data_IF_976436481257
#
_entry.id   IF_976436481257
#
_cell.length_a   1.000
_cell.length_b   1.000
_cell.length_c   1.000
_cell.angle_alpha   90.00
_cell.angle_beta   90.00
_cell.angle_gamma   90.00
#
_symmetry.space_group_name_H-M   'P 1'
#
loop_
_entity.id
_entity.type
_entity.pdbx_description
1 polymer ?
#
# COMPACT_ATOMS: atom_id res chain seq x y z
N UNK A 1 -55.90 -6.03 -59.42
CA UNK A 1 -54.20 -6.28 -59.07
C UNK A 1 -54.31 -5.76 -57.95
N UNK A 2 -53.98 -6.97 -56.83
CA UNK A 2 -53.73 -6.53 -55.32
C UNK A 2 -52.53 -6.10 -55.30
N UNK A 3 -52.04 -4.67 -54.44
CA UNK A 3 -50.90 -4.14 -54.08
C UNK A 3 -50.50 -5.02 -52.40
N UNK A 4 -49.72 -5.63 -52.60
CA UNK A 4 -49.12 -6.18 -50.58
C UNK A 4 -47.81 -5.44 -50.61
N UNK A 5 -48.48 -4.90 -49.32
CA UNK A 5 -47.99 -4.35 -47.85
C UNK A 5 -46.83 -5.18 -47.54
N UNK A 6 -45.86 -4.93 -47.42
CA UNK A 6 -44.64 -5.73 -46.75
C UNK A 6 -44.42 -4.96 -45.15
N UNK A 7 -44.66 -5.44 -44.44
CA UNK A 7 -44.60 -4.99 -42.88
C UNK A 7 -42.90 -5.07 -42.53
N UNK A 8 -42.25 -3.37 -42.27
CA UNK A 8 -41.24 -3.31 -41.78
C UNK A 8 -40.84 -3.19 -39.89
N UNK A 9 -41.47 -4.41 -39.59
CA UNK A 9 -42.16 -4.35 -37.78
C UNK A 9 -41.38 -5.88 -37.40
N UNK A 10 -40.03 -6.51 -38.19
CA UNK A 10 -39.70 -8.09 -37.71
C UNK A 10 -38.30 -7.52 -37.11
N UNK A 11 -37.55 -6.08 -37.74
CA UNK A 11 -35.66 -6.03 -37.56
C UNK A 11 -35.77 -5.36 -36.44
N UNK A 12 -36.90 -4.33 -36.20
CA UNK A 12 -36.50 -3.47 -35.05
C UNK A 12 -36.27 -4.31 -32.88
N UNK A 13 -37.52 -5.75 -33.25
CA UNK A 13 -37.60 -6.16 -31.88
C UNK A 13 -36.21 -6.77 -31.96
N UNK A 14 -35.49 -7.47 -33.08
CA UNK A 14 -34.53 -8.18 -32.40
C UNK A 14 -33.32 -7.47 -32.28
N UNK A 15 -33.26 -6.28 -33.23
CA UNK A 15 -32.08 -4.69 -32.28
C UNK A 15 -32.24 -4.77 -30.88
N UNK A 16 -33.44 -4.19 -30.68
CA UNK A 16 -33.57 -4.12 -29.16
C UNK A 16 -33.20 -5.19 -28.31
N UNK A 17 -33.63 -6.63 -28.46
CA UNK A 17 -32.95 -7.64 -27.96
C UNK A 17 -31.83 -7.70 -27.70
N UNK A 18 -31.17 -7.93 -28.96
CA UNK A 18 -29.79 -7.48 -28.86
C UNK A 18 -29.13 -6.22 -27.79
N UNK A 19 -29.56 -5.27 -28.12
CA UNK A 19 -28.93 -4.18 -27.34
C UNK A 19 -29.75 -4.63 -25.36
N UNK A 20 -30.37 -5.49 -25.40
CA UNK A 20 -30.87 -5.46 -23.70
C UNK A 20 -29.69 -6.87 -23.05
N UNK A 21 -29.46 -7.71 -24.25
CA UNK A 21 -28.98 -9.09 -24.20
C UNK A 21 -27.11 -8.52 -23.55
N UNK A 22 -26.72 -7.18 -24.18
CA UNK A 22 -25.45 -6.70 -23.75
C UNK A 22 -25.31 -5.56 -22.48
N UNK A 23 -26.21 -5.21 -21.74
CA UNK A 23 -26.59 -4.91 -20.67
C UNK A 23 -26.02 -5.99 -19.68
N UNK A 24 -24.87 -6.06 -18.72
CA UNK A 24 -24.66 -6.20 -17.42
C UNK A 24 -24.34 -7.26 -17.21
N UNK A 25 -23.86 -8.72 -17.85
CA UNK A 25 -23.07 -9.66 -17.12
C UNK A 25 -21.88 -8.57 -15.95
N UNK A 26 -22.03 -7.78 -15.41
CA UNK A 26 -21.04 -7.56 -14.81
C UNK A 26 -20.54 -8.47 -14.22
N UNK A 27 -19.57 -9.87 -14.18
CA UNK A 27 -19.00 -10.51 -13.69
C UNK A 27 -18.49 -10.40 -12.22
N UNK A 28 -19.50 -10.62 -11.54
CA UNK A 28 -19.37 -10.83 -9.80
C UNK A 28 -18.64 -11.47 -9.72
N UNK A 29 -17.17 -10.70 -9.57
CA UNK A 29 -15.51 -11.00 -9.19
C UNK A 29 -16.24 -11.57 -7.93
N UNK A 30 -16.40 -13.33 -8.05
CA UNK A 30 -16.33 -13.65 -6.04
C UNK A 30 -15.41 -13.02 -5.06
N UNK A 31 -15.67 -12.08 -4.43
CA UNK A 31 -14.90 -11.79 -3.56
C UNK A 31 -14.40 -13.44 -2.48
N UNK A 32 -13.41 -13.56 -2.86
CA UNK A 32 -13.03 -14.73 -2.21
C UNK A 32 -12.90 -14.77 -0.78
N UNK A 33 -13.45 -15.04 0.67
CA UNK A 33 -13.46 -15.01 1.30
C UNK A 33 -12.17 -15.05 2.20
N UNK A 34 -11.13 -14.39 3.12
CA UNK A 34 -10.07 -14.98 3.69
C UNK A 34 -9.84 -15.92 3.90
N UNK A 35 -9.23 -16.81 3.72
CA UNK A 35 -8.81 -18.26 4.05
C UNK A 35 -8.47 -18.58 5.49
N UNK A 36 -9.43 -19.19 6.24
CA UNK A 36 -9.22 -19.35 7.78
C UNK A 36 -8.18 -19.69 7.73
N UNK A 37 -7.27 -18.92 8.52
CA UNK A 37 -6.42 -19.28 8.91
C UNK A 37 -6.09 -20.63 9.57
N UNK A 38 -5.18 -21.46 9.03
CA UNK A 38 -5.02 -23.06 9.76
C UNK A 38 -4.73 -22.62 10.93
N UNK A 39 -4.28 -23.56 11.89
CA UNK A 39 -3.75 -23.53 13.42
C UNK A 39 -1.91 -23.39 13.15
N UNK A 40 -1.15 -23.35 12.17
CA UNK A 40 0.08 -24.03 11.79
C UNK A 40 0.34 -22.28 11.39
N UNK A 41 -0.55 -21.77 10.84
CA UNK A 41 -0.71 -20.45 10.11
C UNK A 41 -0.50 -19.11 11.58
N UNK A 42 -1.41 -19.78 12.13
CA UNK A 42 -1.42 -18.65 13.24
C UNK A 42 -0.58 -18.90 14.13
N UNK A 43 0.13 -20.01 14.58
CA UNK A 43 1.66 -20.54 15.33
C UNK A 43 2.48 -19.80 14.68
N UNK A 44 2.55 -19.96 13.11
CA UNK A 44 4.15 -19.03 12.51
C UNK A 44 3.53 -17.06 12.77
N UNK A 45 2.44 -16.98 12.86
CA UNK A 45 2.19 -15.31 12.76
C UNK A 45 2.31 -14.82 14.04
N UNK A 46 2.47 -15.97 15.51
CA UNK A 46 2.52 -15.47 16.85
C UNK A 46 4.19 -15.47 17.31
N UNK A 47 5.00 -16.58 16.24
CA UNK A 47 6.53 -16.39 16.58
C UNK A 47 7.21 -15.39 16.13
N UNK A 48 6.12 -14.54 14.45
CA UNK A 48 7.03 -13.62 13.49
C UNK A 48 6.81 -12.39 14.89
N UNK A 49 5.53 -11.89 15.44
CA UNK A 49 5.45 -11.23 15.58
C UNK A 49 5.83 -11.26 17.48
N UNK A 50 6.21 -12.54 17.86
CA UNK A 50 7.24 -12.25 19.25
C UNK A 50 8.50 -11.76 18.57
N UNK A 51 9.17 -12.26 17.65
CA UNK A 51 10.45 -11.66 17.09
C UNK A 51 10.75 -10.19 17.07
N UNK A 52 9.76 -9.63 16.31
CA UNK A 52 9.48 -8.34 15.96
C UNK A 52 9.54 -7.33 17.37
N UNK A 53 8.72 -7.74 17.88
CA UNK A 53 8.44 -7.81 19.85
C UNK A 53 9.53 -7.65 20.23
N UNK A 54 10.40 -8.39 20.50
CA UNK A 54 12.00 -8.52 20.96
C UNK A 54 13.00 -7.97 20.24
N UNK A 55 13.17 -7.82 19.15
CA UNK A 55 13.88 -6.57 18.13
C UNK A 55 13.02 -5.13 18.39
N UNK A 56 12.30 -4.85 18.78
CA UNK A 56 11.85 -3.74 19.02
C UNK A 56 12.50 -3.19 20.55
N UNK A 57 12.11 -4.18 21.39
CA UNK A 57 13.02 -3.86 22.62
C UNK A 57 14.49 -3.73 22.96
N UNK A 58 14.99 -4.35 22.25
CA UNK A 58 16.28 -5.03 22.59
C UNK A 58 17.69 -4.28 21.35
N UNK A 59 17.09 -3.61 20.10
CA UNK A 59 17.49 -3.30 18.93
C UNK A 59 17.24 -2.04 18.83
N UNK A 60 15.93 -1.41 18.79
CA UNK A 60 14.85 -0.39 18.05
C UNK A 60 15.62 0.84 19.45
N UNK A 61 15.51 0.24 20.34
CA UNK A 61 15.73 1.26 21.95
C UNK A 61 17.65 1.68 22.09
N UNK A 62 18.14 1.06 20.72
CA UNK A 62 19.94 1.33 21.10
C UNK A 62 20.35 2.84 20.77
N UNK A 63 20.73 3.56 21.38
CA UNK A 63 20.93 4.77 20.70
C UNK A 63 21.71 4.65 19.77
N UNK A 64 22.73 3.55 19.17
CA UNK A 64 23.26 3.91 17.81
C UNK A 64 22.60 3.12 16.77
N UNK A 65 21.71 2.43 17.30
CA UNK A 65 20.86 2.13 16.04
C UNK A 65 20.19 3.29 15.97
N UNK A 66 19.24 3.90 16.65
CA UNK A 66 18.43 5.32 16.30
C UNK A 66 19.40 6.48 15.57
N UNK A 67 20.65 6.35 16.14
CA UNK A 67 21.70 7.86 15.14
C UNK A 67 21.69 6.79 13.97
N UNK A 68 21.90 5.90 13.45
CA UNK A 68 22.30 5.09 12.22
C UNK A 68 20.99 4.95 11.66
N UNK A 69 19.87 5.03 11.99
CA UNK A 69 18.74 4.80 11.48
C UNK A 69 18.41 6.46 10.30
N UNK A 70 19.04 7.18 11.22
CA UNK A 70 18.79 8.69 10.41
C UNK A 70 19.37 8.54 9.02
N UNK A 71 20.80 8.16 9.07
CA UNK A 71 21.69 8.47 8.07
C UNK A 71 21.32 8.03 6.54
N UNK A 72 20.26 7.43 6.69
CA UNK A 72 20.41 6.89 4.97
C UNK A 72 19.22 5.91 4.89
N UNK A 73 18.40 5.47 3.89
CA UNK A 73 17.74 4.10 3.53
C UNK A 73 18.97 3.00 3.77
N UNK A 74 19.17 2.08 4.50
CA UNK A 74 19.94 1.16 4.49
C UNK A 74 20.14 0.04 4.10
N UNK A 75 18.23 -0.82 4.12
CA UNK A 75 18.08 -2.08 3.12
C UNK A 75 19.17 -1.34 1.43
N UNK A 76 19.17 -2.90 0.65
CA UNK A 76 19.83 -2.85 -0.58
C UNK A 76 18.99 -2.34 -1.48
N UNK A 77 20.04 -1.24 -2.36
CA UNK A 77 18.78 -1.00 -3.58
C UNK A 77 19.54 -1.85 -4.85
N UNK A 78 18.38 -2.42 -5.10
CA UNK A 78 18.37 -3.21 -6.53
C UNK A 78 18.98 -3.12 -7.90
N UNK A 79 19.12 -1.70 -7.88
CA UNK A 79 19.85 -0.96 -8.91
C UNK A 79 21.25 -1.21 -8.93
N UNK A 80 21.98 -2.10 -7.61
CA UNK A 80 23.36 -2.24 -7.11
C UNK A 80 23.54 -3.26 -7.09
N UNK A 81 22.76 -4.19 -6.84
CA UNK A 81 22.65 -5.51 -7.05
C UNK A 81 23.17 -6.40 -8.45
N UNK A 82 23.99 -7.28 -8.54
CA UNK A 82 24.83 -7.35 -9.65
C UNK A 82 23.83 -8.89 -10.44
N UNK A 83 23.79 -8.90 -11.18
CA UNK A 83 22.82 -9.47 -12.05
C UNK A 83 22.66 -11.12 -11.66
N UNK A 84 23.94 -11.50 -12.17
CA UNK A 84 24.45 -12.97 -11.17
C UNK A 84 23.71 -13.28 -9.96
N UNK A 85 23.42 -12.24 -9.25
CA UNK A 85 22.83 -12.69 -7.71
C UNK A 85 21.54 -12.95 -7.65
N UNK A 86 20.53 -12.17 -8.73
CA UNK A 86 18.92 -12.22 -9.05
C UNK A 86 18.57 -13.52 -8.60
N UNK A 87 18.87 -14.63 -9.16
CA UNK A 87 18.38 -16.28 -8.90
C UNK A 87 18.85 -16.27 -7.54
N UNK A 88 19.35 -15.72 -6.71
CA UNK A 88 20.00 -16.15 -5.03
C UNK A 88 18.30 -15.57 -4.23
N UNK A 89 17.80 -14.62 -4.78
CA UNK A 89 17.04 -14.27 -4.11
C UNK A 89 15.49 -14.99 -4.12
N UNK A 90 15.31 -16.22 -5.23
CA UNK A 90 14.33 -16.92 -5.31
C UNK A 90 13.74 -17.76 -4.05
N UNK A 91 14.61 -17.73 -3.03
CA UNK A 91 14.44 -18.31 -1.56
C UNK A 91 13.35 -17.45 -0.58
N UNK A 92 13.11 -16.46 -1.23
CA UNK A 92 12.80 -15.09 -0.31
C UNK A 92 11.22 -15.15 -0.76
N UNK A 93 10.82 -15.78 -1.73
CA UNK A 93 9.57 -15.66 -2.57
C UNK A 93 8.55 -16.45 -2.09
N UNK A 94 7.39 -15.69 -2.03
CA UNK A 94 6.47 -16.48 -0.92
C UNK A 94 5.01 -17.10 -1.98
N UNK A 95 5.43 -18.47 -2.52
CA UNK A 95 5.06 -19.25 -2.83
C UNK A 95 5.17 -18.36 -4.69
N UNK A 96 6.17 -18.10 -5.28
CA UNK A 96 6.34 -17.42 -5.76
C UNK A 96 6.20 -16.27 -6.33
N UNK A 97 5.39 -15.78 -5.31
CA UNK A 97 4.84 -14.29 -5.08
C UNK A 97 6.04 -12.90 -4.63
N UNK A 98 6.47 -12.11 -5.29
CA UNK A 98 6.86 -10.67 -5.03
C UNK A 98 5.95 -9.32 -4.47
N UNK A 99 6.22 -9.13 -3.54
CA UNK A 99 5.80 -7.85 -2.94
C UNK A 99 6.04 -6.56 -3.60
N UNK A 100 5.43 -5.21 -4.00
CA UNK A 100 6.24 -4.22 -4.03
C UNK A 100 5.01 -3.32 -3.11
N UNK A 101 6.00 -2.58 -2.70
CA UNK A 101 4.84 -1.16 -1.87
C UNK A 101 5.40 -0.15 -2.53
N UNK A 102 4.57 0.90 -3.00
CA UNK A 102 5.29 1.92 -3.69
C UNK A 102 4.47 2.73 -2.90
N UNK A 103 5.93 3.45 -2.67
CA UNK A 103 5.98 4.80 -1.60
C UNK A 103 4.99 4.37 -0.01
N UNK A 104 5.97 3.84 0.36
CA UNK A 104 5.05 3.44 2.24
C UNK A 104 4.96 4.83 2.60
N UNK A 105 4.18 4.63 3.65
CA UNK A 105 3.80 5.71 4.82
C UNK A 105 3.71 7.36 3.88
N UNK A 106 3.12 7.57 2.83
CA UNK A 106 3.33 8.76 1.88
C UNK A 106 2.55 9.67 2.75
N UNK A 107 1.37 8.98 3.33
CA UNK A 107 0.14 10.13 3.68
C UNK A 107 1.45 10.89 4.87
N UNK A 108 1.88 10.26 5.95
CA UNK A 108 2.36 10.61 6.88
C UNK A 108 3.97 11.57 6.75
N UNK A 109 4.29 11.24 5.65
CA UNK A 109 5.62 11.74 5.66
C UNK A 109 5.68 13.01 4.35
N UNK A 110 4.72 12.72 3.17
CA UNK A 110 4.82 13.72 2.38
C UNK A 110 3.50 14.66 1.72
N UNK A 111 2.46 14.13 2.98
CA UNK A 111 1.30 14.88 2.79
C UNK A 111 0.64 15.49 4.10
N UNK A 112 0.83 14.66 4.87
CA UNK A 112 0.15 15.13 6.26
C UNK A 112 1.14 16.58 7.01
N UNK A 113 0.50 17.36 7.55
CA UNK A 113 1.39 18.64 8.22
C UNK A 113 2.09 17.93 9.13
N UNK A 114 3.32 18.52 9.17
CA UNK A 114 4.33 18.27 10.50
C UNK A 114 3.78 17.94 11.47
N UNK A 115 4.43 16.55 12.11
CA UNK A 115 3.84 16.50 13.71
C UNK A 115 4.37 16.91 14.50
N UNK A 116 4.02 18.10 15.05
CA UNK A 116 5.10 18.21 16.63
C UNK A 116 4.48 17.36 17.65
N UNK A 117 5.40 17.07 18.26
CA UNK A 117 5.07 16.31 19.67
C UNK A 117 5.94 16.90 20.62
N UNK A 118 5.79 17.13 21.77
CA UNK A 118 6.09 17.29 23.06
C UNK A 118 7.33 15.98 23.39
N UNK A 119 6.56 14.93 22.96
CA UNK A 119 7.30 13.65 22.91
C UNK A 119 8.38 13.66 22.62
N UNK A 120 9.46 14.14 22.79
CA UNK A 120 11.00 13.99 22.37
C UNK A 120 11.43 12.91 22.60
N UNK A 121 10.89 11.58 22.61
CA UNK A 121 11.56 10.44 22.82
C UNK A 121 12.34 9.89 21.26
N UNK A 122 13.57 9.93 21.74
CA UNK A 122 14.37 9.43 20.36
C UNK A 122 13.88 7.88 19.98
N UNK A 123 13.52 7.18 20.83
CA UNK A 123 13.13 5.91 21.18
C UNK A 123 12.19 5.49 20.03
N UNK A 124 10.64 6.99 19.93
CA UNK A 124 9.64 6.72 18.95
C UNK A 124 9.77 7.48 17.82
N UNK A 125 9.97 7.05 16.85
CA UNK A 125 9.44 7.35 15.16
C UNK A 125 8.56 8.32 14.94
N UNK A 126 8.11 9.03 14.05
CA UNK A 126 7.34 9.78 13.67
C UNK A 126 5.96 9.09 13.21
N UNK A 127 6.27 8.33 12.11
CA UNK A 127 5.34 7.11 12.32
C UNK A 127 4.28 6.41 13.71
N UNK A 128 5.32 6.21 14.59
CA UNK A 128 4.14 5.64 15.69
C UNK A 128 3.68 7.11 16.53
N UNK A 129 4.36 7.88 16.64
CA UNK A 129 3.59 9.32 16.76
C UNK A 129 2.25 9.46 16.58
N UNK A 130 2.44 9.42 15.07
CA UNK A 130 1.32 9.43 14.06
C UNK A 130 0.05 8.02 14.31
N UNK A 131 0.60 7.30 14.76
CA UNK A 131 -0.56 5.74 14.99
C UNK A 131 -1.12 6.03 16.45
N UNK A 132 -0.22 6.25 17.28
CA UNK A 132 -0.86 6.36 18.54
C UNK A 132 -1.57 7.89 19.56
N UNK A 133 -2.02 8.73 18.73
CA UNK A 133 -1.91 10.15 18.73
C UNK A 133 -3.26 10.25 18.37
N UNK A 134 -4.86 10.57 19.09
CA UNK A 134 -6.09 9.77 19.27
C UNK A 134 -6.41 11.26 18.08
N UNK A 135 -7.00 10.71 16.73
CA UNK A 135 -7.19 11.68 16.14
C UNK A 135 -8.27 12.80 16.30
N UNK A 136 -9.01 13.49 18.09
CA UNK A 136 -8.99 14.34 18.63
C UNK A 136 -8.00 15.32 18.75
N UNK A 137 -6.81 15.16 19.24
CA UNK A 137 -5.91 15.86 19.46
C UNK A 137 -4.85 16.68 18.51
N UNK A 138 -5.48 16.10 17.30
CA UNK A 138 -4.85 16.97 15.82
C UNK A 138 -5.64 18.20 15.16
N UNK A 139 -6.99 17.98 15.81
CA UNK A 139 -7.60 19.46 15.89
C UNK A 139 -7.73 20.57 16.31
N UNK A 140 -6.64 20.64 17.44
CA UNK A 140 -6.30 21.67 18.08
C UNK A 140 -4.69 22.64 17.55
N UNK A 141 -4.31 21.84 16.89
CA UNK A 141 -2.64 22.23 16.70
C UNK A 141 -2.41 23.13 15.32
N UNK A 142 -3.65 23.13 14.30
CA UNK A 142 -3.10 23.52 13.16
C UNK A 142 -4.20 24.06 12.03
N UNK A 143 -5.28 24.73 12.61
CA UNK A 143 -6.46 24.91 11.47
C UNK A 143 -6.97 26.63 11.89
N UNK A 144 -6.63 27.26 12.81
CA UNK A 144 -6.77 28.40 12.77
C UNK A 144 -6.50 29.53 11.99
N UNK A 145 -4.81 29.28 11.28
CA UNK A 145 -3.88 30.40 10.55
C UNK A 145 -4.14 30.55 9.10
N UNK A 146 -4.48 30.06 8.32
CA UNK A 146 -4.27 30.23 6.75
C UNK A 146 -5.54 30.76 6.15
N UNK A 147 -6.12 32.12 6.33
CA UNK A 147 -7.08 32.31 5.84
C UNK A 147 -7.01 33.07 3.97
N UNK A 148 -5.70 32.61 3.45
CA UNK A 148 -5.63 33.24 2.26
C UNK A 148 -4.89 32.32 1.01
N UNK A 149 -5.10 30.98 1.55
CA UNK A 149 -5.25 29.97 0.27
C UNK A 149 -6.57 29.24 0.47
N UNK A 150 -7.66 29.38 -0.23
CA UNK A 150 -8.91 28.66 -0.44
C UNK A 150 -8.80 27.33 -0.78
N UNK A 151 -8.12 26.56 -0.08
CA UNK A 151 -8.21 25.49 -0.11
C UNK A 151 -8.09 24.54 1.21
N UNK A 152 -7.79 25.28 2.21
CA UNK A 152 -6.81 24.40 3.50
C UNK A 152 -8.50 23.91 4.38
N UNK A 153 -9.67 23.60 3.87
CA UNK A 153 -10.40 23.01 5.47
C UNK A 153 -10.84 21.33 4.77
N UNK A 154 -10.05 20.78 3.92
CA UNK A 154 -10.22 19.77 3.42
C UNK A 154 -10.02 18.16 4.30
N UNK A 155 -9.67 18.03 5.46
CA UNK A 155 -9.06 16.85 6.04
C UNK A 155 -9.82 16.50 7.23
N UNK A 156 -11.15 15.86 6.96
CA UNK A 156 -12.31 15.33 7.77
C UNK A 156 -11.29 14.71 8.61
N UNK A 157 -11.63 14.38 10.20
CA UNK A 157 -10.89 13.48 11.52
C UNK A 157 -11.52 12.14 10.43
N UNK A 158 -12.57 11.44 9.91
CA UNK A 158 -12.85 10.48 9.12
C UNK A 158 -12.01 10.34 8.29
N UNK A 159 -10.76 11.20 7.40
CA UNK A 159 -10.18 10.50 6.39
C UNK A 159 -8.30 9.96 7.05
N UNK A 160 -8.57 11.03 8.18
CA UNK A 160 -7.35 11.22 8.65
C UNK A 160 -7.10 9.75 9.28
N UNK A 161 -8.59 8.78 10.34
CA UNK A 161 -8.89 7.52 10.79
C UNK A 161 -8.24 6.74 10.04
N UNK A 162 -9.06 6.69 8.38
CA UNK A 162 -8.50 5.51 7.43
C UNK A 162 -7.63 5.94 6.95
N UNK A 163 -6.34 6.91 6.95
CA UNK A 163 -5.11 7.03 6.47
C UNK A 163 -4.26 6.15 7.92
N UNK A 164 -4.50 6.50 8.50
CA UNK A 164 -3.86 5.64 9.70
C UNK A 164 -4.34 4.34 9.54
N UNK A 165 -5.29 3.64 9.78
CA UNK A 165 -5.85 1.94 9.47
C UNK A 165 -4.93 1.87 8.30
N UNK A 166 -5.28 2.26 7.05
CA UNK A 166 -3.91 1.67 5.74
C UNK A 166 -2.44 2.07 6.51
N UNK A 167 -1.96 2.90 6.93
CA UNK A 167 -0.33 2.88 6.93
C UNK A 167 -0.08 2.28 8.00
N UNK A 168 -0.85 1.96 9.15
CA UNK A 168 -0.60 1.13 10.12
C UNK A 168 -1.20 -0.55 9.64
N UNK A 169 -1.75 -1.02 8.71
CA UNK A 169 -1.75 -2.66 7.90
C UNK A 169 -0.39 -2.52 7.11
N UNK A 170 -0.51 -0.75 6.48
CA UNK A 170 1.26 -1.33 5.65
C UNK A 170 2.55 -1.55 6.35
N UNK A 171 2.47 -0.97 7.55
CA UNK A 171 4.03 -0.68 8.56
C UNK A 171 4.30 -2.08 8.71
N UNK A 172 2.54 -2.69 9.65
CA UNK A 172 2.52 -4.20 10.16
C UNK A 172 2.84 -4.90 9.07
N UNK A 173 2.19 -4.68 7.65
CA UNK A 173 2.92 -5.82 6.84
C UNK A 173 4.37 -6.26 6.51
N UNK A 174 4.81 -4.89 6.04
CA UNK A 174 6.71 -4.71 5.74
C UNK A 174 7.29 -5.19 6.76
N UNK A 175 6.75 -4.79 8.21
CA UNK A 175 7.40 -5.53 9.70
C UNK A 175 6.95 -6.93 9.70
N UNK A 176 6.30 -7.52 9.42
CA UNK A 176 5.83 -9.17 9.14
C UNK A 176 6.79 -9.79 8.38
N UNK A 177 6.89 -8.77 6.57
CA UNK A 177 7.23 -9.77 5.89
C UNK A 177 8.30 -10.00 5.59
N UNK A 178 9.17 -8.66 6.07
CA UNK A 178 10.73 -8.29 6.14
C UNK A 178 11.20 -9.57 7.43
N UNK A 179 10.38 -9.79 8.78
CA UNK A 179 10.95 -10.56 10.25
C UNK A 179 10.21 -12.14 9.07
N UNK A 180 9.45 -12.62 8.18
CA UNK A 180 9.15 -13.71 7.46
C UNK A 180 10.39 -14.27 6.69
N UNK A 181 11.47 -13.02 6.37
CA UNK A 181 12.52 -13.30 5.08
C UNK A 181 11.50 -13.13 3.78
N UNK A 182 10.26 -12.48 3.52
CA UNK A 182 9.39 -12.56 1.98
C UNK A 182 10.20 -11.73 1.28
N UNK A 183 10.17 -11.84 -0.31
CA UNK A 183 10.64 -11.00 -0.69
C UNK A 183 10.08 -9.79 -1.04
N UNK A 184 10.11 -8.82 -0.60
CA UNK A 184 9.44 -7.00 -0.30
C UNK A 184 10.58 -6.23 -1.15
N UNK A 185 9.79 -5.61 -2.73
CA UNK A 185 10.46 -4.48 -2.84
C UNK A 185 9.48 -3.33 -2.94
N UNK A 186 10.51 -1.62 -2.07
CA UNK A 186 9.64 -1.18 -1.92
C UNK A 186 10.60 0.05 -3.10
N UNK A 187 9.23 0.69 -3.45
CA UNK A 187 9.68 1.93 -4.71
C UNK A 187 9.92 3.38 -3.14
N UNK A 188 10.60 3.97 -3.20
CA UNK A 188 11.22 5.21 -2.55
C UNK A 188 10.58 6.43 -3.52
N UNK A 189 10.19 7.31 -2.69
CA UNK A 189 9.80 8.34 -3.98
C UNK A 189 11.01 9.19 -3.88
N UNK A 190 11.57 9.48 -5.29
CA UNK A 190 12.76 9.58 -6.04
C UNK A 190 13.48 11.43 -5.65
N UNK A 191 14.44 11.17 -5.04
CA UNK A 191 14.83 12.51 -4.53
C UNK A 191 13.83 13.57 -3.54
N UNK A 192 13.04 12.52 -3.20
CA UNK A 192 12.31 12.94 -1.81
C UNK A 192 13.06 14.16 -0.54
N UNK A 193 13.60 14.03 -0.25
CA UNK A 193 14.42 14.89 0.91
C UNK A 193 14.92 16.20 0.03
N UNK A 194 14.67 16.40 -1.28
CA UNK A 194 14.83 17.87 -2.12
C UNK A 194 13.37 18.43 -2.14
N UNK A 195 12.28 17.45 -2.02
CA UNK A 195 10.48 17.53 -2.39
C UNK A 195 10.27 18.80 -1.49
N UNK A 196 9.10 19.37 -2.16
CA UNK A 196 8.76 20.46 -1.23
C UNK A 196 7.57 20.07 0.21
N UNK A 197 6.92 19.09 -0.19
CA UNK A 197 6.21 18.74 0.60
C UNK A 197 6.46 17.25 1.11
N UNK A 198 8.21 16.92 1.12
CA UNK A 198 8.76 16.13 2.34
C UNK A 198 8.71 17.01 3.80
N UNK A 199 7.78 16.79 4.81
CA UNK A 199 7.70 17.20 6.06
C UNK A 199 9.00 17.28 6.59
N UNK A 200 9.73 16.46 6.89
CA UNK A 200 10.94 16.76 7.43
C UNK A 200 12.40 17.02 6.78
N UNK A 201 12.06 17.54 5.78
CA UNK A 201 13.55 17.98 4.96
C UNK A 201 14.60 18.99 5.66
N UNK A 202 14.39 19.57 6.97
CA UNK A 202 15.02 20.63 7.36
C UNK A 202 15.93 19.91 8.99
N UNK A 203 15.45 18.03 8.91
CA UNK A 203 15.90 18.04 10.09
C UNK A 203 16.06 16.54 9.97
N UNK A 204 16.05 15.76 10.78
CA UNK A 204 16.21 14.09 10.86
C UNK A 204 15.59 13.52 9.70
N UNK A 205 15.96 12.48 9.38
CA UNK A 205 15.30 11.48 7.96
C UNK A 205 14.45 10.61 8.16
N UNK A 206 13.49 11.27 8.97
CA UNK A 206 12.38 10.56 9.64
C UNK A 206 11.79 9.44 8.45
N UNK A 207 11.80 9.48 7.34
CA UNK A 207 11.35 9.00 6.43
C UNK A 207 12.44 7.72 6.45
N UNK A 208 13.87 7.87 5.89
CA UNK A 208 14.93 6.86 5.73
C UNK A 208 14.75 5.74 7.31
N UNK A 209 14.66 6.55 8.43
CA UNK A 209 14.08 6.05 9.71
C UNK A 209 13.40 4.86 9.59
N UNK A 210 12.04 5.49 9.25
CA UNK A 210 10.70 4.43 9.08
C UNK A 210 10.90 3.70 8.60
N UNK A 211 11.84 3.28 6.85
CA UNK A 211 11.77 2.34 6.13
C UNK A 211 13.32 1.42 7.12
N UNK A 212 13.92 2.11 7.19
CA UNK A 212 14.82 1.22 8.31
C UNK A 212 14.30 0.20 9.15
N UNK A 213 13.61 0.49 9.72
CA UNK A 213 12.47 0.08 11.28
C UNK A 213 11.72 -0.84 10.75
N UNK A 214 10.63 -1.07 9.63
CA UNK A 214 9.61 -1.41 9.45
C UNK A 214 10.30 -2.28 8.58
N UNK A 215 11.58 -2.59 7.81
CA UNK A 215 12.22 -3.07 7.19
C UNK A 215 13.09 -4.14 7.72
N UNK A 216 13.86 -3.82 8.77
CA UNK A 216 14.41 -4.81 9.97
C UNK A 216 15.45 -4.82 9.12
N UNK A 217 16.50 -4.03 8.46
CA UNK A 217 17.72 -4.11 7.94
C UNK A 217 17.11 -5.32 6.68
N UNK A 218 16.12 -6.05 6.56
CA UNK A 218 16.69 -7.51 6.40
C UNK A 218 16.76 -7.54 5.13
N UNK A 219 17.17 -8.85 4.62
CA UNK A 219 18.25 -9.03 3.29
C UNK A 219 17.53 -9.39 2.09
N UNK A 220 15.88 -10.11 2.70
CA UNK A 220 15.06 -9.96 1.24
C UNK A 220 14.11 -8.88 0.94
N UNK A 221 14.59 -7.36 1.33
CA UNK A 221 13.97 -6.44 1.65
C UNK A 221 14.99 -5.29 0.18
N UNK A 222 14.48 -5.00 -0.90
CA UNK A 222 15.36 -4.26 -1.72
C UNK A 222 14.45 -2.90 -2.14
N UNK A 223 14.88 -2.24 -2.28
CA UNK A 223 14.45 -1.18 -2.92
C UNK A 223 14.95 -0.06 -4.32
N UNK A 224 14.16 0.06 -5.06
CA UNK A 224 14.01 1.28 -6.16
C UNK A 224 13.74 2.57 -5.98
N UNK A 225 14.31 3.53 -6.85
CA UNK A 225 13.56 4.88 -6.58
C UNK A 225 12.64 5.17 -7.63
N UNK A 226 11.34 5.82 -7.26
CA UNK A 226 10.70 6.24 -8.42
C UNK A 226 11.62 7.41 -9.42
N UNK A 227 10.39 7.91 -10.56
CA UNK A 227 11.55 9.12 -11.12
C UNK A 227 11.11 10.06 -10.66
N UNK A 228 10.01 10.80 -9.88
CA UNK A 228 9.53 11.58 -9.21
C UNK A 228 9.34 11.37 -8.02
N UNK A 229 9.23 12.32 -6.38
CA UNK A 229 8.66 11.87 -6.43
C UNK A 229 7.17 12.12 -5.20
N UNK A 230 6.50 12.44 -6.56
CA UNK A 230 4.95 12.07 -6.50
C UNK A 230 4.17 11.26 -7.37
N UNK A 231 5.09 10.39 -8.46
CA UNK A 231 4.56 9.63 -9.41
C UNK A 231 5.16 7.99 -9.05
N UNK A 232 4.66 6.95 -9.40
CA UNK A 232 4.75 5.76 -8.95
C UNK A 232 5.88 5.51 -9.54
N UNK A 233 6.13 6.04 -11.26
CA UNK A 233 6.72 5.33 -12.33
C UNK A 233 8.05 5.79 -12.14
N UNK A 234 9.04 4.47 -12.73
CA UNK A 234 10.17 4.23 -12.51
C UNK A 234 11.13 5.10 -13.24
N UNK A 235 12.54 4.90 -13.15
CA UNK A 235 13.40 5.39 -14.28
C UNK A 235 13.28 3.92 -15.35
N UNK A 236 13.29 4.20 -16.87
CA UNK A 236 13.13 2.63 -17.96
C UNK A 236 14.18 2.07 -17.53
N UNK A 237 15.42 2.46 -17.24
CA UNK A 237 16.55 1.81 -16.68
C UNK A 237 16.52 0.77 -15.33
N UNK A 238 15.46 1.29 -14.28
CA UNK A 238 15.58 0.50 -13.05
C UNK A 238 13.71 -0.37 -13.30
N UNK A 239 13.12 0.18 -14.11
CA UNK A 239 12.26 -0.67 -14.33
C UNK A 239 12.33 -1.78 -15.03
N UNK A 240 13.55 -2.03 -16.48
CA UNK A 240 14.40 -2.73 -16.87
C UNK A 240 15.02 -3.62 -15.97
N UNK A 241 15.50 -3.54 -14.69
CA UNK A 241 16.20 -3.99 -13.86
C UNK A 241 15.38 -5.03 -13.17
N UNK A 242 14.63 -4.09 -12.51
CA UNK A 242 13.15 -5.01 -11.63
C UNK A 242 12.44 -6.02 -12.82
N UNK A 243 12.10 -5.86 -14.02
CA UNK A 243 11.87 -6.75 -14.96
C UNK A 243 12.55 -7.81 -14.75
N UNK A 244 13.89 -7.99 -15.39
CA UNK A 244 15.12 -9.13 -15.31
C UNK A 244 14.96 -9.59 -13.70
N UNK A 245 15.11 -8.85 -12.50
CA UNK A 245 15.22 -8.88 -11.68
C UNK A 245 13.72 -10.10 -11.08
N UNK A 246 12.61 -9.77 -11.37
CA UNK A 246 11.33 -10.36 -11.37
C UNK A 246 11.50 -12.07 -11.99
N UNK A 247 11.63 -11.69 -13.83
CA UNK A 247 12.14 -12.97 -14.26
C UNK A 247 13.44 -14.09 -13.67
N UNK A 248 14.66 -13.59 -13.46
CA UNK A 248 15.50 -14.41 -12.91
C UNK A 248 15.08 -15.15 -11.69
N UNK A 249 14.44 -14.71 -10.75
CA UNK A 249 13.92 -14.79 -9.30
C UNK A 249 13.15 -16.08 -9.26
N UNK A 250 12.77 -16.31 -10.22
CA UNK A 250 11.21 -17.21 -10.89
C UNK A 250 10.37 -17.04 -10.29
N UNK A 251 10.22 -15.42 -9.94
CA UNK A 251 8.30 -14.97 -9.61
C UNK A 251 7.51 -14.90 -10.29
N UNK A 252 6.38 -15.21 -9.84
CA UNK A 252 4.82 -16.06 -11.37
C UNK A 252 4.26 -14.38 -10.92
N UNK A 253 4.13 -13.68 -9.69
CA UNK A 253 3.28 -13.16 -9.46
C UNK A 253 4.02 -11.75 -8.43
N UNK A 254 2.98 -10.23 -8.89
CA UNK A 254 3.89 -9.25 -8.44
C UNK A 254 1.98 -8.82 -7.15
N UNK A 255 2.31 -8.57 -6.11
CA UNK A 255 1.07 -8.18 -5.11
C UNK A 255 1.80 -6.81 -4.65
N UNK A 256 0.91 -5.67 -5.38
CA UNK A 256 1.07 -3.84 -5.16
C UNK A 256 0.22 -3.42 -4.32
N UNK A 257 1.09 -2.91 -3.14
CA UNK A 257 0.56 -1.67 -2.44
C UNK A 257 1.12 -0.51 -2.18
N UNK A 258 1.01 0.48 -1.52
CA UNK A 258 1.66 1.35 -1.49
C UNK A 258 0.86 2.88 -1.47
N UNK A 259 1.18 3.48 -2.22
CA UNK A 259 0.30 5.29 -2.39
C UNK A 259 -1.15 4.96 -2.44
N UNK A 260 -1.86 6.61 -3.15
CA UNK A 260 -2.95 6.11 -3.39
C UNK A 260 -3.38 5.48 -4.66
N UNK A 261 -4.49 5.03 -4.76
CA UNK A 261 -5.22 4.45 -6.16
C UNK A 261 -5.35 5.76 -6.81
N UNK A 262 -5.04 5.23 -7.88
CA UNK A 262 -5.56 6.61 -8.71
C UNK A 262 -4.48 8.14 -9.35
N UNK A 263 -3.29 7.59 -8.74
CA UNK A 263 -2.28 8.37 -8.04
C UNK A 263 -1.01 7.92 -8.77
N UNK A 264 0.13 7.44 -7.91
CA UNK A 264 1.30 7.36 -8.29
C UNK A 264 1.50 5.38 -8.27
N UNK A 265 0.42 5.02 -7.15
CA UNK A 265 0.09 3.27 -7.70
C UNK A 265 -0.25 3.10 -8.68
N UNK A 266 -1.45 3.71 -8.98
CA UNK A 266 -1.97 3.18 -10.43
C UNK A 266 -0.61 3.61 -11.46
N UNK A 267 -0.37 4.61 -11.82
CA UNK A 267 1.23 4.89 -12.18
C UNK A 267 2.11 4.21 -12.51
N UNK A 268 2.54 3.74 -11.31
CA UNK A 268 3.06 2.30 -11.27
C UNK A 268 2.80 0.55 -12.02
N UNK A 269 1.59 0.69 -11.47
CA UNK A 269 0.53 -0.36 -11.86
C UNK A 269 0.72 -0.55 -13.36
N UNK A 270 0.30 0.45 -13.96
CA UNK A 270 0.29 0.53 -15.37
C UNK A 270 1.79 0.43 -16.55
N UNK A 271 2.55 0.89 -15.70
CA UNK A 271 4.12 0.42 -16.66
C UNK A 271 4.65 -0.81 -16.14
N UNK A 272 4.48 -1.19 -14.96
CA UNK A 272 4.68 -2.89 -14.78
C UNK A 272 3.87 -3.61 -15.47
N UNK A 273 2.23 -3.65 -14.98
CA UNK A 273 1.92 -4.50 -15.84
C UNK A 273 2.15 -5.08 -17.11
N UNK A 274 2.21 -3.33 -17.80
CA UNK A 274 2.43 -3.33 -19.19
C UNK A 274 3.75 -4.69 -19.79
N UNK A 275 4.91 -3.94 -19.00
CA UNK A 275 6.13 -4.38 -19.25
C UNK A 275 6.19 -5.88 -19.01
N UNK A 276 5.64 -6.67 -17.50
CA UNK A 276 5.39 -7.55 -17.13
C UNK A 276 4.47 -8.85 -17.81
N UNK A 277 3.35 -8.13 -18.61
CA UNK A 277 2.51 -8.78 -19.08
C UNK A 277 1.52 -9.94 -18.81
N UNK A 278 1.38 -11.05 -19.52
CA UNK A 278 0.83 -12.27 -18.64
C UNK A 278 1.21 -13.28 -17.99
N UNK A 279 2.95 -13.12 -18.32
CA UNK A 279 3.75 -13.87 -17.75
C UNK A 279 3.75 -13.59 -16.35
N UNK A 280 4.16 -12.51 -15.61
CA UNK A 280 4.11 -11.88 -14.65
C UNK A 280 3.11 -11.38 -14.19
N UNK A 281 1.76 -11.63 -13.92
CA UNK A 281 0.77 -10.85 -13.36
C UNK A 281 0.92 -9.67 -12.18
N UNK A 282 0.09 -8.44 -12.30
CA UNK A 282 0.26 -8.24 -11.03
C UNK A 282 -1.16 -7.42 -11.09
N UNK A 283 -0.76 -7.46 -9.00
CA UNK A 283 -2.68 -7.95 -8.46
C UNK A 283 -2.40 -6.34 -7.82
N UNK A 284 -3.25 -5.54 -7.58
CA UNK A 284 -3.02 -4.68 -6.20
C UNK A 284 -4.18 -5.19 -5.56
N UNK A 285 -3.31 -4.95 -4.23
CA UNK A 285 -3.91 -5.02 -2.45
C UNK A 285 -4.52 -4.03 -2.26
N UNK A 286 -5.77 -4.52 -2.22
CA UNK A 286 -7.11 -3.34 -1.59
C UNK A 286 -6.48 -2.83 -0.34
N UNK A 287 -6.46 -4.05 0.43
CA UNK A 287 -5.87 -3.53 2.08
C UNK A 287 -4.87 -2.64 2.11
N UNK A 288 -3.77 -2.93 1.64
CA UNK A 288 -2.33 -1.67 1.04
C UNK A 288 -2.31 -0.73 0.34
N UNK A 289 -3.70 -0.56 -0.05
CA UNK A 289 -3.59 0.81 -1.23
C UNK A 289 -4.95 1.50 -0.93
N UNK A 290 -4.38 2.72 -0.25
CA UNK A 290 -5.11 3.57 0.02
C UNK A 290 -5.59 4.63 -1.17
N UNK A 291 -6.78 4.97 -0.78
CA UNK A 291 -7.37 6.35 -1.81
C UNK A 291 -6.97 7.53 -1.33
N UNK A 292 -6.83 8.35 -2.41
CA UNK A 292 -6.86 9.55 -2.51
C UNK A 292 -7.35 10.50 -1.86
N UNK A 293 -6.86 11.42 -0.96
CA UNK A 293 -7.97 12.23 -0.39
C UNK A 293 -9.25 13.15 -1.53
N UNK A 294 -8.49 13.23 -2.41
CA UNK A 294 -9.12 14.03 -3.44
C UNK A 294 -10.90 13.49 -3.90
N UNK A 295 -10.42 11.91 -3.91
CA UNK A 295 -11.44 10.94 -4.12
C UNK A 295 -12.13 10.42 -2.78
N UNK A 296 -12.16 10.68 -1.73
CA UNK A 296 -12.66 10.43 -0.53
C UNK A 296 -13.83 12.05 -0.63
N UNK A 297 -15.09 10.51 -0.40
CA UNK A 297 -16.79 11.50 -0.91
C UNK A 297 -17.53 10.33 0.49
N UNK A 298 -18.69 10.71 1.14
CA UNK A 298 -19.80 10.29 1.63
C UNK A 298 -19.37 8.74 1.56
N UNK A 299 -19.14 8.38 0.72
CA UNK A 299 -19.19 6.31 0.83
C UNK A 299 -17.97 5.88 0.90
N UNK A 300 -16.65 6.60 1.40
CA UNK A 300 -15.62 6.05 1.57
C UNK A 300 -15.66 5.97 3.26
N UNK A 301 -16.80 7.00 4.00
CA UNK A 301 -17.21 5.96 5.45
C UNK A 301 -17.20 4.78 5.57
N UNK A 302 -17.91 3.95 4.64
CA UNK A 302 -17.70 2.49 5.03
C UNK A 302 -16.25 1.83 4.58
N UNK A 303 -15.37 2.46 4.27
CA UNK A 303 -14.14 1.75 4.69
C UNK A 303 -13.67 1.61 5.71
N UNK A 304 -13.70 2.17 6.45
CA UNK A 304 -13.98 1.38 8.42
C UNK A 304 -15.02 0.54 8.69
N UNK A 305 -14.41 -0.32 9.35
CA UNK A 305 -16.13 -1.19 10.41
C UNK A 305 -16.41 -0.17 11.41
N UNK A 306 -17.26 -0.91 12.35
CA UNK A 306 -18.10 -0.51 13.68
C UNK A 306 -16.42 -0.46 14.80
N UNK A 307 -15.19 -0.75 14.47
CA UNK A 307 -14.40 -1.19 15.45
C UNK A 307 -13.25 -0.46 14.91
N UNK A 308 -13.30 0.50 14.04
CA UNK A 308 -12.88 1.34 12.94
C UNK A 308 -11.65 0.68 12.01
N UNK A 309 -11.31 -0.68 11.93
CA UNK A 309 -10.23 -1.33 11.05
C UNK A 309 -11.24 -1.29 9.95
N UNK A 310 -10.17 -1.15 8.64
CA UNK A 310 -10.42 -1.42 7.75
C UNK A 310 -11.26 -2.61 6.85
N UNK A 311 -12.60 -2.50 6.51
CA UNK A 311 -13.33 -3.22 5.74
C UNK A 311 -12.35 -3.82 4.41
N UNK A 312 -12.12 -4.54 4.35
CA UNK A 312 -11.32 -4.80 2.79
C UNK A 312 -12.37 -5.37 2.18
N UNK A 313 -13.55 -5.63 2.09
CA UNK A 313 -14.64 -6.27 1.23
C UNK A 313 -14.98 -4.66 0.69
N UNK A 314 -15.53 -3.69 1.88
CA UNK A 314 -15.58 -2.32 1.21
C UNK A 314 -14.65 -1.92 0.17
N UNK A 315 -13.00 -2.05 0.86
CA UNK A 315 -11.81 -1.54 0.35
C UNK A 315 -12.17 -1.92 -0.75
N UNK A 316 -12.21 -3.25 -1.52
CA UNK A 316 -12.52 -4.20 -2.39
C UNK A 316 -13.82 -3.84 -3.66
N UNK A 317 -14.74 -3.86 -2.80
CA UNK A 317 -15.75 -3.40 -3.74
C UNK A 317 -15.99 -1.75 -4.74
N UNK A 318 -15.44 -1.08 -4.07
CA UNK A 318 -15.05 0.59 -4.09
C UNK A 318 -14.02 0.14 -5.28
N UNK A 319 -12.83 -0.13 -4.86
CA UNK A 319 -11.89 -0.37 -6.31
C UNK A 319 -12.69 -0.94 -7.62
N UNK A 320 -13.19 -2.43 -7.24
CA UNK A 320 -14.29 -2.95 -8.64
C UNK A 320 -15.22 -2.16 -9.07
N UNK A 321 -15.70 -1.11 -8.70
CA UNK A 321 -17.24 -0.80 -9.34
C UNK A 321 -16.86 0.98 -9.53
N UNK A 322 -15.46 1.06 -9.53
CA UNK A 322 -14.90 2.02 -10.03
C UNK A 322 -15.37 3.62 -9.19
N UNK A 323 -15.58 3.35 -7.85
CA UNK A 323 -15.99 4.24 -6.53
C UNK A 323 -14.98 5.51 -6.42
N UNK A 324 -13.61 5.38 -7.25
CA UNK A 324 -12.71 6.58 -6.94
C UNK A 324 -12.82 7.17 -8.34
N UNK A 325 -12.74 8.81 -7.89
CA UNK A 325 -13.03 9.22 -9.43
C UNK A 325 -11.65 9.40 -10.40
N UNK A 326 -10.45 9.15 -9.80
CA UNK A 326 -9.47 9.75 -9.99
C UNK A 326 -8.75 7.94 -11.28
N UNK A 327 -9.54 6.85 -10.91
CA UNK A 327 -9.06 5.90 -11.29
C UNK A 327 -9.15 5.61 -12.84
N UNK A 328 -8.15 5.84 -13.52
CA UNK A 328 -8.33 5.34 -15.08
C UNK A 328 -8.58 3.94 -15.21
N UNK A 329 -8.23 2.61 -14.52
CA UNK A 329 -7.72 1.48 -15.00
C UNK A 329 -8.47 1.05 -14.15
N UNK A 330 -9.07 -0.46 -14.64
CA UNK A 330 -9.62 -1.59 -13.83
C UNK A 330 -8.58 -2.72 -13.52
N UNK A 331 -7.47 -1.92 -12.39
CA UNK A 331 -6.99 -3.41 -11.86
C UNK A 331 -7.37 -4.81 -11.41
N UNK A 332 -6.20 -5.92 -11.76
CA UNK A 332 -6.61 -7.04 -11.10
C UNK A 332 -6.06 -6.92 -9.57
N UNK A 333 -7.25 -7.11 -9.01
CA UNK A 333 -7.39 -7.64 -6.99
C UNK A 333 -6.97 -8.74 -7.30
N UNK A 334 -6.11 -8.46 -5.78
CA UNK A 334 -5.68 -9.50 -5.03
C UNK A 334 -5.77 -9.45 -3.41
N UNK A 335 -6.50 -9.58 -2.73
CA UNK A 335 -6.50 -9.39 -1.22
C UNK A 335 -5.01 -10.15 -1.01
N UNK A 336 -4.53 -9.79 0.72
CA UNK A 336 -3.77 -10.95 1.34
C UNK A 336 -4.66 -12.01 2.13
N UNK A 337 -3.50 -12.97 1.92
CA UNK A 337 -4.39 -14.73 2.47
C UNK A 337 -4.52 -14.24 3.82
N UNK A 338 -4.22 -13.43 4.14
CA UNK A 338 -4.08 -13.52 6.05
C UNK A 338 -4.31 -12.35 6.64
N UNK A 339 -5.40 -12.06 7.44
CA UNK A 339 -5.17 -10.44 8.49
C UNK A 339 -3.98 -10.58 9.42
N UNK A 340 -3.86 -12.48 9.80
CA UNK A 340 -2.31 -12.18 10.81
C UNK A 340 -1.42 -11.25 10.34
N UNK A 341 -0.65 -11.16 9.28
CA UNK A 341 0.08 -10.38 8.64
C UNK A 341 0.14 -8.64 8.52
N UNK A 342 -1.14 -8.34 9.25
CA UNK A 342 -1.24 -7.08 9.14
C UNK A 342 -1.68 -6.98 10.52
N UNK A 343 -2.22 -7.54 11.36
CA UNK A 343 -3.25 -7.30 12.99
C UNK A 343 -2.09 -8.17 13.72
N UNK A 344 -1.23 -6.76 14.20
CA UNK A 344 -0.42 -6.86 15.51
C UNK A 344 -1.38 -7.47 16.67
N UNK A 345 -0.88 -8.67 17.35
CA UNK A 345 -1.78 -8.82 18.76
C UNK A 345 -1.99 -7.73 19.67
N UNK A 346 -2.88 -7.28 20.05
CA UNK A 346 -3.20 -6.33 20.90
C UNK A 346 -2.95 -6.67 22.02
N UNK A 347 -1.96 -6.75 23.14
CA UNK A 347 -1.15 -6.62 24.51
C UNK A 347 -1.78 -7.33 25.22
N UNK A 348 -3.39 -7.42 25.13
CA UNK A 348 -4.18 -7.53 26.14
C UNK A 348 -5.00 -8.93 25.86
N UNK A 349 -4.52 -9.94 25.05
CA UNK A 349 -5.25 -10.69 23.97
C UNK A 349 -4.54 -12.07 24.55
N UNK A 350 -3.14 -12.25 24.86
CA UNK A 350 -2.91 -13.46 25.45
C UNK A 350 -3.88 -14.06 26.50
N UNK A 351 -4.35 -15.34 26.64
CA UNK A 351 -4.91 -16.03 27.74
C UNK A 351 -3.65 -16.43 28.46
N UNK A 352 -3.55 -16.06 29.53
CA UNK A 352 -2.59 -16.44 30.55
C UNK A 352 -2.40 -18.30 29.83
N UNK A 353 -1.78 -18.77 30.15
CA UNK A 353 -1.36 -20.23 30.02
C UNK A 353 -2.35 -21.30 31.33
#
# INVERSE_FOLDING_TARGET
>A
MAFIRTGSAKIFSLLIALLIGGCASTEIIPVIPAAQNSPEEILRAKEIWQKIEERSRTVENNAEWIDNSYTGINIRSLSTLPIGKYADYKKFLDNGTVYIINHPGYYTFFHHPKISGKDNSPAKGIMDIFLEKGSASWTNVFWENSPEKGGANRYNKEFIRIMKEFERIESNFLEFKSTEQKLVIIIVPGNYKKYSNYTYKNGNDEYARYLNEVTNLSESVLYLESKKPNRGQLLEEDLNTLIEFLQKTGATSVMLGGEYLGRCEEDFYKHLSRATGAAIPVFIVPELSPVSPDDMNRRMKDLLGPDNKLDVQAATYNILNNKYEKLETTPKLRNLKSRLSYERPRENNIPDP
#
